data_IF_384348026660
#
_entry.id   IF_384348026660
#
_cell.length_a   1.000
_cell.length_b   1.000
_cell.length_c   1.000
_cell.angle_alpha   90.00
_cell.angle_beta   90.00
_cell.angle_gamma   90.00
#
_symmetry.space_group_name_H-M   'P 1'
#
loop_
_entity.id
_entity.type
_entity.pdbx_description
1 polymer ?
#
# COMPACT_ATOMS: atom_id res chain seq x y z
N UNK A 1 4.52 -13.02 2.83
CA UNK A 1 3.90 -12.92 1.87
C UNK A 1 3.95 -14.76 1.30
N UNK A 2 3.12 -14.92 0.90
CA UNK A 2 2.70 -16.35 0.49
C UNK A 2 1.92 -15.90 -1.25
N UNK A 3 1.87 -17.33 -2.12
CA UNK A 3 1.41 -16.56 -3.11
C UNK A 3 0.07 -16.05 -3.34
N UNK A 4 -0.68 -16.32 -2.77
CA UNK A 4 -2.22 -15.37 -2.73
C UNK A 4 -1.63 -14.18 -2.35
N UNK A 5 -1.12 -13.28 -1.53
CA UNK A 5 -0.64 -12.11 -1.45
C UNK A 5 0.46 -11.49 -2.34
N UNK A 6 0.81 -12.33 -2.85
CA UNK A 6 2.02 -11.88 -3.99
C UNK A 6 0.78 -11.79 -5.19
N UNK A 7 -0.09 -12.57 -5.80
CA UNK A 7 -0.92 -12.55 -6.52
C UNK A 7 -2.20 -10.91 -6.32
N UNK A 8 -2.39 -10.82 -4.84
CA UNK A 8 -3.04 -9.62 -4.75
C UNK A 8 -2.30 -8.34 -4.14
N UNK A 9 -1.59 -8.57 -4.53
CA UNK A 9 -0.41 -7.57 -4.71
C UNK A 9 -0.25 -6.71 -6.38
N UNK A 10 -0.09 -7.65 -6.83
CA UNK A 10 0.11 -7.90 -8.10
C UNK A 10 -0.97 -7.10 -9.06
N UNK A 11 -2.25 -7.43 -8.99
CA UNK A 11 -3.57 -6.98 -8.87
C UNK A 11 -4.14 -5.51 -8.75
N UNK A 12 -3.36 -4.88 -7.21
CA UNK A 12 -3.37 -3.52 -6.55
C UNK A 12 -2.53 -2.68 -7.77
N UNK A 13 -1.28 -3.26 -7.85
CA UNK A 13 -0.33 -2.45 -8.73
C UNK A 13 -0.86 -2.51 -9.99
N UNK A 14 -1.57 -3.35 -10.94
CA UNK A 14 -1.76 -3.36 -11.84
C UNK A 14 -3.15 -2.16 -11.85
N UNK A 15 -4.20 -1.92 -10.87
CA UNK A 15 -4.99 -1.24 -10.86
C UNK A 15 -5.08 0.24 -10.10
N UNK A 16 -3.64 0.51 -9.55
CA UNK A 16 -2.91 1.14 -9.28
C UNK A 16 -3.02 2.14 -10.66
N UNK A 17 -1.56 1.17 -11.33
CA UNK A 17 -1.08 1.66 -12.66
C UNK A 17 -2.19 1.86 -14.07
N UNK A 18 -3.30 1.60 -14.03
CA UNK A 18 -4.54 1.73 -14.69
C UNK A 18 -5.06 3.35 -14.17
N UNK A 19 -4.95 3.74 -12.96
CA UNK A 19 -5.69 5.09 -12.57
C UNK A 19 -4.27 5.95 -13.13
N UNK A 20 -3.30 5.80 -13.48
CA UNK A 20 -2.51 6.49 -14.28
C UNK A 20 -2.04 7.91 -12.83
N UNK A 21 -1.98 9.21 -13.54
CA UNK A 21 -1.58 10.44 -12.58
C UNK A 21 -1.83 10.30 -11.19
N UNK A 22 -3.46 9.64 -10.94
CA UNK A 22 -4.35 10.04 -9.79
C UNK A 22 -4.05 8.77 -8.71
N UNK A 23 -3.16 8.09 -9.21
CA UNK A 23 -2.56 7.07 -8.08
C UNK A 23 -2.21 6.96 -6.71
N UNK A 24 -2.63 6.20 -5.74
CA UNK A 24 -1.99 6.50 -4.49
C UNK A 24 -0.78 5.57 -4.09
N UNK A 25 -0.26 5.35 -4.71
CA UNK A 25 0.65 4.64 -4.86
C UNK A 25 2.44 4.94 -5.08
N UNK A 26 1.63 6.23 -6.18
CA UNK A 26 3.08 6.91 -6.57
C UNK A 26 4.20 7.12 -5.48
N UNK A 27 5.70 7.52 -5.65
CA UNK A 27 6.22 7.35 -4.54
C UNK A 27 6.67 6.56 -3.70
N UNK A 28 6.05 5.17 -4.11
CA UNK A 28 6.75 4.34 -2.91
C UNK A 28 7.76 3.67 -2.73
N UNK A 29 8.27 3.76 -1.81
CA UNK A 29 9.61 3.55 -1.46
C UNK A 29 9.92 1.46 -1.00
N UNK A 30 9.11 1.07 0.00
CA UNK A 30 8.87 0.60 0.93
C UNK A 30 7.43 -0.16 0.44
N UNK A 31 7.24 -1.63 0.22
CA UNK A 31 5.86 -2.47 0.56
C UNK A 31 5.70 -3.26 2.06
N UNK A 32 5.17 -3.30 3.11
CA UNK A 32 5.26 -3.28 4.11
C UNK A 32 3.66 -4.36 4.12
N UNK A 33 3.83 -5.38 4.50
CA UNK A 33 2.69 -6.30 4.25
C UNK A 33 2.65 -6.97 5.66
N UNK A 34 1.65 -6.53 6.30
CA UNK A 34 0.88 -6.96 7.98
C UNK A 34 -0.23 -8.28 7.77
N UNK A 35 -0.18 -9.24 8.31
CA UNK A 35 -0.94 -10.23 8.27
C UNK A 35 -1.78 -9.84 9.40
N UNK A 36 -2.82 -9.30 9.66
CA UNK A 36 -3.60 -9.42 10.36
C UNK A 36 -4.21 -10.88 11.16
N UNK A 37 -4.09 -11.77 12.43
CA UNK A 37 -4.70 -13.00 12.57
C UNK A 37 -5.66 -12.92 13.57
N UNK A 38 -6.39 -11.88 13.66
CA UNK A 38 -7.38 -11.37 14.44
C UNK A 38 -8.51 -11.10 14.09
N UNK A 39 -7.96 -9.89 13.25
CA UNK A 39 -9.14 -9.00 12.59
C UNK A 39 -9.08 -8.93 11.30
N UNK A 40 -10.11 -9.94 10.29
CA UNK A 40 -10.60 -9.67 9.07
C UNK A 40 -9.87 -9.02 7.90
N UNK A 41 -8.77 -8.12 7.96
CA UNK A 41 -8.33 -8.10 7.01
C UNK A 41 -6.90 -7.28 7.27
N UNK A 42 -6.04 -8.64 6.54
CA UNK A 42 -4.40 -8.19 6.18
C UNK A 42 -3.97 -6.97 4.87
N UNK A 43 -3.26 -5.95 5.04
CA UNK A 43 -2.79 -4.80 4.47
C UNK A 43 -1.80 -4.66 4.02
N UNK A 44 -1.69 -4.22 3.13
CA UNK A 44 -0.28 -3.63 2.24
C UNK A 44 -0.45 -2.11 2.65
N UNK A 45 1.05 -1.58 3.19
CA UNK A 45 1.42 -0.01 3.56
C UNK A 45 2.17 0.11 2.18
N UNK A 46 1.92 1.28 1.40
CA UNK A 46 2.82 1.47 0.38
C UNK A 46 3.70 2.96 1.07
N UNK A 47 4.89 2.18 1.92
CA UNK A 47 5.63 3.71 2.17
C UNK A 47 6.26 4.89 1.78
N UNK A 48 6.00 5.61 1.70
CA UNK A 48 6.82 6.97 1.02
C UNK A 48 7.84 7.55 1.72
N UNK A 49 8.45 6.80 2.06
CA UNK A 49 10.03 6.86 3.36
C UNK A 49 11.24 6.56 2.66
N UNK A 50 11.86 7.21 2.21
CA UNK A 50 13.30 7.23 1.37
C UNK A 50 14.14 6.22 2.62
N UNK A 51 13.57 6.60 3.99
CA UNK A 51 14.36 5.95 4.88
C UNK A 51 13.58 5.75 6.25
N UNK A 52 13.32 5.14 7.19
CA UNK A 52 12.85 5.46 8.83
C UNK A 52 12.67 6.45 9.05
N UNK A 53 13.71 8.28 8.60
CA UNK A 53 14.03 8.80 9.39
C UNK A 53 13.08 9.94 8.57
N UNK A 54 13.28 9.82 7.43
CA UNK A 54 12.70 10.91 6.19
C UNK A 54 11.55 10.32 5.43
N UNK A 55 10.43 10.53 5.64
CA UNK A 55 9.10 10.77 4.46
C UNK A 55 8.49 11.94 4.26
N UNK A 56 8.16 11.70 2.86
CA UNK A 56 7.68 12.11 2.16
C UNK A 56 6.13 12.57 2.67
N UNK A 57 5.35 11.69 2.69
CA UNK A 57 4.14 11.41 3.28
C UNK A 57 3.41 10.62 4.11
N UNK A 58 2.59 10.36 4.29
CA UNK A 58 1.76 9.08 5.03
C UNK A 58 1.36 7.99 4.45
N UNK A 59 2.13 6.86 4.14
CA UNK A 59 1.94 5.85 3.96
C UNK A 59 0.38 5.49 3.64
N UNK A 60 0.15 4.50 2.23
CA UNK A 60 -1.03 4.07 1.64
C UNK A 60 -1.32 3.41 1.94
N UNK A 61 -2.16 2.50 2.62
CA UNK A 61 -2.95 1.65 3.37
C UNK A 61 -4.45 0.79 2.32
N UNK A 62 -4.00 -0.13 1.73
CA UNK A 62 -4.41 -0.76 0.71
C UNK A 62 -4.64 -2.42 1.18
N UNK A 63 -6.29 -2.84 1.81
CA UNK A 63 -6.80 -3.91 2.07
C UNK A 63 -5.95 -4.92 0.94
N UNK A 64 -6.07 -6.15 1.78
CA UNK A 64 -5.67 -7.28 0.38
C UNK A 64 -6.45 -7.70 -0.70
N UNK A 65 -7.88 -7.37 -0.31
CA UNK A 65 -9.21 -7.27 -1.65
C UNK A 65 -8.89 -6.07 -2.13
N UNK A 66 -8.33 -5.19 -2.57
CA UNK A 66 -7.80 -3.87 -2.82
C UNK A 66 -8.87 -2.86 -2.50
N UNK A 67 -9.11 -2.99 -1.29
CA UNK A 67 -10.02 -1.64 -0.89
C UNK A 67 -9.03 -0.67 -0.12
N UNK A 68 -8.99 0.20 -0.28
CA UNK A 68 -7.83 1.24 -0.07
C UNK A 68 -8.56 1.57 1.58
N UNK A 69 -7.98 1.97 2.60
CA UNK A 69 -8.31 1.60 3.69
C UNK A 69 -7.50 3.75 3.71
N UNK A 70 -6.42 4.20 3.74
CA UNK A 70 -5.86 5.21 4.00
C UNK A 70 -5.31 5.59 2.56
N UNK A 71 -5.69 6.55 1.96
CA UNK A 71 -4.98 7.12 1.01
C UNK A 71 -3.51 7.82 0.70
N UNK A 72 -3.37 7.81 2.34
CA UNK A 72 -2.15 8.42 2.66
C UNK A 72 -1.94 10.04 2.66
N UNK A 73 -0.73 10.48 2.53
CA UNK A 73 -1.08 12.45 2.00
C UNK A 73 0.09 13.12 2.94
N UNK A 74 0.11 13.76 3.06
CA UNK A 74 0.65 14.90 3.50
C UNK A 74 0.54 14.62 5.40
N UNK A 75 1.55 14.82 5.64
CA UNK A 75 2.23 14.51 7.43
C UNK A 75 1.86 15.42 8.27
N UNK A 76 1.64 16.90 7.73
CA UNK A 76 0.62 18.09 8.81
C UNK A 76 -0.89 18.49 7.79
#
# INVERSE_FOLDING_TARGET
>A
MGTKEIESLIEILQSEIAKGRKNNITGTWHIHFEKDTSNEQSVFSFNKCESEIYCEERPTQIALNGTVIDEGGPLF
#
